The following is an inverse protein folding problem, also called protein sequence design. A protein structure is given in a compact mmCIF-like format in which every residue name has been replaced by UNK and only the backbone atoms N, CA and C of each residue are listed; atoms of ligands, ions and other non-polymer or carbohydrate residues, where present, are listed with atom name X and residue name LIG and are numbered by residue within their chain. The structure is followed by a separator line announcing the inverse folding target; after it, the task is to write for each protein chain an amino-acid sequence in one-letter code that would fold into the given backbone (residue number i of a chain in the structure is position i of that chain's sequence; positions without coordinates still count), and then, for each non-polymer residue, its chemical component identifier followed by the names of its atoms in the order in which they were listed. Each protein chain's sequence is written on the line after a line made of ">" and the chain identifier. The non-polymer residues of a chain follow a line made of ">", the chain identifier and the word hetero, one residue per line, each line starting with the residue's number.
data_IF_720794841077
#
_entry.id   IF_720794841077
#
_cell.length_a   1.000
_cell.length_b   1.000
_cell.length_c   1.000
_cell.angle_alpha   90.00
_cell.angle_beta   90.00
_cell.angle_gamma   90.00
#
_symmetry.space_group_name_H-M   'P 1'
#
loop_
_entity.id
_entity.type
_entity.pdbx_description
1 polymer ?
#
# COMPACT_ATOMS: atom_id res chain seq x y z
N UNK A 1 4.87 -7.44 26.23
CA UNK A 1 3.88 -5.81 26.27
C UNK A 1 2.85 -6.57 25.25
N UNK A 2 1.82 -6.46 25.77
CA UNK A 2 0.15 -7.21 25.19
C UNK A 2 0.43 -5.64 25.02
N UNK A 3 0.34 -5.15 23.38
CA UNK A 3 -0.78 -3.93 22.68
C UNK A 3 -1.90 -4.60 23.22
N UNK A 4 -2.90 -3.17 23.25
CA UNK A 4 -4.21 -3.53 23.30
C UNK A 4 -5.26 -3.77 22.01
N UNK A 5 -6.14 -4.78 21.82
CA UNK A 5 -6.98 -4.71 20.48
C UNK A 5 -7.19 -3.62 19.96
N UNK A 6 -7.49 -2.18 20.52
CA UNK A 6 -7.91 -1.13 20.08
C UNK A 6 -6.73 -0.25 19.42
N UNK A 7 -5.10 -0.92 19.87
CA UNK A 7 -4.59 -0.25 19.20
C UNK A 7 -3.83 -1.00 17.93
N UNK A 8 -4.28 -2.06 17.48
CA UNK A 8 -4.20 -2.61 16.65
C UNK A 8 -4.75 -2.86 15.17
N UNK A 9 -5.75 -2.14 15.41
CA UNK A 9 -6.63 -1.56 14.78
C UNK A 9 -5.99 -0.53 13.47
N UNK A 10 -5.83 0.60 13.82
CA UNK A 10 -5.21 1.94 14.33
C UNK A 10 -3.97 1.68 13.22
N UNK A 11 -3.26 0.66 13.55
CA UNK A 11 -1.65 0.54 12.80
C UNK A 11 -2.24 -0.18 11.31
N UNK A 12 -3.24 -1.12 10.77
CA UNK A 12 -3.46 -1.64 9.91
C UNK A 12 -3.87 -0.72 8.81
N UNK A 13 -5.10 0.45 9.45
CA UNK A 13 -5.37 1.54 8.75
C UNK A 13 -4.46 2.52 7.61
N UNK A 14 -3.46 2.71 8.54
CA UNK A 14 -2.56 3.58 8.42
C UNK A 14 -0.99 3.26 7.89
N UNK A 15 -1.14 1.53 7.66
CA UNK A 15 -0.12 0.97 6.50
C UNK A 15 -0.06 1.20 5.61
N UNK A 16 0.34 2.21 5.04
CA UNK A 16 0.11 2.30 3.09
C UNK A 16 1.41 3.07 2.61
N UNK A 17 1.55 2.82 1.45
CA UNK A 17 2.97 3.48 1.12
C UNK A 17 2.15 3.89 -0.24
N UNK A 18 2.09 5.54 -0.76
CA UNK A 18 1.90 5.88 -1.59
C UNK A 18 0.59 6.56 -1.72
N UNK A 19 -0.19 7.35 -2.98
CA UNK A 19 -1.02 8.00 -3.12
C UNK A 19 -2.29 8.55 -2.47
N UNK A 20 -2.72 7.32 -1.16
CA UNK A 20 -3.38 7.14 -0.22
C UNK A 20 -2.76 7.96 1.01
N UNK A 21 -1.55 8.29 0.80
CA UNK A 21 -0.93 9.17 2.05
C UNK A 21 -0.13 10.20 1.31
N UNK A 22 1.33 9.47 1.06
CA UNK A 22 2.08 10.32 -0.19
C UNK A 22 3.09 9.68 -1.33
N UNK A 23 3.13 9.97 -2.67
CA UNK A 23 3.87 9.64 -3.81
C UNK A 23 5.58 9.46 -3.43
N UNK A 24 6.16 10.39 -2.80
CA UNK A 24 7.24 9.74 -2.42
C UNK A 24 7.44 9.04 -1.71
N UNK A 25 6.36 8.09 -0.57
CA UNK A 25 6.85 6.72 0.09
C UNK A 25 6.15 6.04 -1.07
N UNK A 26 5.81 5.94 -1.90
CA UNK A 26 5.61 4.83 -3.16
C UNK A 26 6.43 4.47 -3.28
N UNK A 27 7.11 5.74 -4.23
CA UNK A 27 8.61 5.82 -5.02
C UNK A 27 9.81 5.30 -4.39
N UNK A 28 9.68 5.50 -2.79
CA UNK A 28 10.41 5.30 -2.15
C UNK A 28 10.28 3.24 -1.63
N UNK A 29 9.52 2.85 -1.67
CA UNK A 29 9.16 1.78 -1.62
C UNK A 29 9.18 0.91 -3.10
N UNK A 30 8.70 1.86 -4.03
CA UNK A 30 9.19 0.97 -5.24
C UNK A 30 10.99 0.70 -5.45
N UNK A 31 11.62 1.78 -4.96
CA UNK A 31 13.00 1.59 -5.09
C UNK A 31 13.67 0.59 -4.09
N UNK A 32 13.29 0.54 -2.99
CA UNK A 32 13.23 -0.37 -2.27
C UNK A 32 13.43 -2.42 -2.68
N UNK A 33 11.70 -2.30 -3.18
CA UNK A 33 11.52 -3.48 -4.31
C UNK A 33 12.76 -3.79 -5.36
N UNK A 34 12.98 -2.76 -6.19
CA UNK A 34 13.95 -2.46 -7.15
C UNK A 34 14.99 -3.37 -7.58
N UNK A 35 15.73 -3.62 -6.03
CA UNK A 35 17.00 -3.05 -5.24
C UNK A 35 17.84 -2.16 -5.31
N UNK A 36 17.34 -1.10 -4.84
CA UNK A 36 18.24 0.06 -4.88
C UNK A 36 18.34 0.52 -2.82
N UNK A 37 19.63 0.61 -2.51
CA UNK A 37 20.55 0.49 -1.32
C UNK A 37 20.77 2.07 -0.85
N UNK A 38 19.96 3.01 -1.96
CA UNK A 38 19.78 4.89 -1.27
C UNK A 38 18.64 4.71 0.01
N UNK A 39 17.43 3.81 0.07
CA UNK A 39 16.76 4.86 0.55
C UNK A 39 16.67 4.17 2.28
N UNK A 40 16.48 5.44 2.84
CA UNK A 40 17.12 5.20 4.19
C UNK A 40 16.01 5.10 5.18
N UNK A 41 15.57 4.63 6.21
CA UNK A 41 14.78 4.87 7.51
C UNK A 41 15.29 4.97 8.63
N UNK A 42 14.93 5.94 9.54
CA UNK A 42 16.10 6.32 10.69
C UNK A 42 17.48 5.49 10.68
N UNK A 43 18.06 5.80 9.72
CA UNK A 43 19.47 5.82 9.34
C UNK A 43 20.14 4.38 9.26
N UNK A 44 19.02 3.62 8.62
CA UNK A 44 19.04 2.15 8.52
C UNK A 44 18.93 1.91 6.95
N UNK A 45 19.84 1.46 5.97
CA UNK A 45 19.47 0.88 4.61
C UNK A 45 18.21 -0.30 4.50
N UNK A 46 17.11 0.43 3.89
CA UNK A 46 16.23 -0.73 3.58
C UNK A 46 15.99 -1.75 3.11
N UNK A 47 16.77 -1.59 1.79
CA UNK A 47 17.27 -3.30 1.30
C UNK A 47 19.16 -3.21 1.11
N UNK A 48 19.55 -3.81 2.30
CA UNK A 48 21.27 -3.48 2.17
C UNK A 48 21.69 -4.78 1.62
N UNK A 49 20.95 -5.79 1.20
CA UNK A 49 21.22 -7.04 0.40
C UNK A 49 20.87 -6.35 -1.15
N UNK A 50 20.39 -5.24 -1.63
CA UNK A 50 20.19 -4.89 -3.31
C UNK A 50 19.15 -6.18 -3.66
N UNK A 51 18.34 -6.63 -3.30
CA UNK A 51 17.74 -7.98 -3.66
C UNK A 51 16.18 -7.41 -4.28
N UNK A 52 16.05 -7.94 -5.21
CA UNK A 52 15.37 -7.08 -6.32
C UNK A 52 14.04 -8.17 -6.28
N UNK A 53 13.21 -7.82 -5.86
CA UNK A 53 11.70 -8.14 -5.87
C UNK A 53 10.56 -7.82 -7.17
N UNK A 54 10.69 -6.58 -7.60
CA UNK A 54 10.05 -5.71 -8.91
C UNK A 54 10.80 -5.48 -9.87
N UNK A 55 10.22 -5.80 -11.07
CA UNK A 55 11.09 -5.56 -12.30
C UNK A 55 10.10 -3.99 -13.12
N UNK A 56 10.63 -3.24 -13.83
CA UNK A 56 10.15 -2.30 -14.22
C UNK A 56 9.55 -0.48 -13.82
N UNK A 57 10.21 -0.57 -12.30
CA UNK A 57 10.02 0.44 -12.15
C UNK A 57 11.62 1.33 -12.72
N UNK A 58 11.21 2.54 -12.69
CA UNK A 58 12.24 4.01 -12.96
C UNK A 58 12.99 3.93 -12.11
N UNK A 59 14.08 4.29 -11.69
CA UNK A 59 15.31 4.32 -11.27
C UNK A 59 15.19 5.42 -10.02
N UNK A 60 13.99 6.30 -10.03
CA UNK A 60 13.55 7.39 -9.46
C UNK A 60 12.67 7.07 -8.24
N UNK A 61 11.85 5.62 -8.59
CA UNK A 61 10.84 4.91 -8.07
C UNK A 61 9.46 5.13 -9.10
N UNK A 62 9.62 5.67 -9.45
CA UNK A 62 8.33 6.06 -10.70
C UNK A 62 7.81 4.48 -11.42
N UNK A 63 6.58 3.98 -11.09
CA UNK A 63 5.86 2.65 -11.41
C UNK A 63 4.37 3.17 -11.49
N UNK A 64 4.20 3.36 -12.56
CA UNK A 64 2.63 3.95 -12.97
C UNK A 64 1.68 3.07 -13.29
N UNK A 65 0.53 2.97 -12.58
CA UNK A 65 -0.57 2.21 -13.22
C UNK A 65 -0.71 2.64 -14.63
N UNK A 66 -1.64 2.15 -15.45
CA UNK A 66 -1.99 2.22 -16.94
C UNK A 66 -2.88 4.07 -16.80
N UNK A 67 -3.05 4.48 -15.98
CA UNK A 67 -3.68 6.07 -15.53
C UNK A 67 -2.45 6.69 -15.43
N UNK A 68 -1.68 6.76 -15.23
CA UNK A 68 -0.53 7.50 -14.77
C UNK A 68 -0.22 8.07 -13.15
N UNK A 69 -1.22 7.01 -12.69
CA UNK A 69 -0.91 7.54 -11.38
C UNK A 69 0.34 6.45 -10.68
N UNK A 70 0.83 6.94 -9.44
CA UNK A 70 2.03 6.03 -9.31
C UNK A 70 0.92 4.96 -8.04
N UNK A 71 1.53 3.51 -8.37
CA UNK A 71 0.85 2.42 -7.55
C UNK A 71 0.88 2.55 -6.72
N UNK A 72 0.09 2.37 -5.35
CA UNK A 72 -0.25 2.23 -4.30
C UNK A 72 -0.26 0.84 -3.44
N UNK A 73 0.82 0.60 -2.34
CA UNK A 73 0.85 -0.52 -1.08
C UNK A 73 0.13 -0.73 -0.22
N UNK A 74 -0.65 -1.64 0.43
CA UNK A 74 -0.84 -1.66 1.65
C UNK A 74 -0.74 -3.29 1.94
N UNK A 75 -0.38 -2.78 3.45
CA UNK A 75 0.51 -4.26 3.74
C UNK A 75 -0.21 -4.57 5.70
N UNK A 76 -0.49 -5.46 6.08
CA UNK A 76 -0.46 -6.04 7.41
C UNK A 76 0.56 -5.97 7.91
N UNK A 77 0.63 -5.16 9.08
CA UNK A 77 1.72 -4.79 9.92
C UNK A 77 1.86 -5.49 11.45
N UNK A 78 0.77 -5.63 10.91
CA UNK A 78 0.39 -6.44 12.99
C UNK A 78 0.06 -7.76 13.11
N UNK A 79 0.56 -8.69 11.88
CA UNK A 79 0.14 -10.22 12.00
C UNK A 79 -1.37 -10.68 12.27
N UNK A 80 -2.25 -9.65 11.83
CA UNK A 80 -3.47 -10.08 12.25
C UNK A 80 -4.28 -10.81 11.37
N UNK A 81 -3.79 -11.40 9.85
CA UNK A 81 -3.94 -11.81 8.87
C UNK A 81 -4.88 -11.33 8.29
N UNK A 82 -4.60 -10.46 7.98
CA UNK A 82 -5.56 -9.68 7.02
C UNK A 82 -5.27 -7.79 6.92
N UNK A 83 -6.06 -6.90 6.01
CA UNK A 83 -5.86 -5.83 6.04
C UNK A 83 -7.44 -4.90 5.58
N UNK A 84 -7.24 -3.89 6.63
CA UNK A 84 -8.63 -3.30 6.28
C UNK A 84 -8.05 -2.19 4.65
N UNK A 85 -9.29 -2.14 3.80
CA UNK A 85 -9.40 -1.34 2.64
C UNK A 85 -10.80 -0.49 2.53
N UNK A 86 -10.88 0.12 3.49
CA UNK A 86 -12.24 1.18 3.33
C UNK A 86 -12.48 2.23 3.68
N UNK A 87 -12.86 3.00 3.15
CA UNK A 87 -12.84 4.96 3.45
C UNK A 87 -13.36 4.76 4.81
N UNK A 88 -13.47 3.98 5.61
CA UNK A 88 -13.70 4.64 7.43
C UNK A 88 -12.82 3.38 8.05
N UNK A 89 -12.30 3.09 8.98
CA UNK A 89 -11.77 2.53 9.81
C UNK A 89 -13.20 0.99 10.61
N UNK A 90 -13.18 0.14 10.58
CA UNK A 90 -13.65 -0.61 11.26
C UNK A 90 -15.08 -0.67 10.94
N UNK A 91 -15.21 -0.28 9.67
CA UNK A 91 -16.56 -0.81 9.05
C UNK A 91 -17.14 -1.82 8.55
N UNK A 92 -15.99 -2.85 8.20
CA UNK A 92 -16.04 -4.21 7.21
C UNK A 92 -15.23 -5.14 7.98
N UNK A 93 -15.63 -6.10 7.69
CA UNK A 93 -14.61 -7.46 7.83
C UNK A 93 -13.03 -7.49 6.91
N UNK A 94 -11.94 -7.64 7.19
CA UNK A 94 -10.80 -7.52 6.88
C UNK A 94 -10.75 -8.47 5.77
N UNK A 95 -9.94 -7.94 4.67
CA UNK A 95 -9.55 -8.78 3.76
C UNK A 95 -8.39 -9.51 3.81
N UNK A 96 -8.51 -10.89 3.80
CA UNK A 96 -7.64 -12.01 4.36
C UNK A 96 -6.59 -12.30 3.54
N UNK A 97 -5.42 -11.16 3.55
CA UNK A 97 -4.54 -11.45 2.33
C UNK A 97 -3.62 -10.28 3.13
N UNK A 98 -1.77 -10.30 3.46
CA UNK A 98 -1.05 -9.97 3.78
C UNK A 98 -0.75 -8.50 3.06
N UNK A 99 -0.65 -8.51 1.70
CA UNK A 99 -0.59 -7.51 1.04
C UNK A 99 -1.62 -7.69 -0.06
N UNK A 100 -1.51 -6.22 -0.54
CA UNK A 100 -2.38 -5.36 -1.47
C UNK A 100 -1.49 -4.28 -2.44
N UNK A 101 -1.45 -4.17 -4.04
CA UNK A 101 -1.19 -3.47 -4.41
C UNK A 101 -2.38 -2.77 -5.17
N UNK A 102 -2.50 -1.42 -5.21
CA UNK A 102 -3.98 -0.85 -5.48
C UNK A 102 -3.39 0.52 -6.57
N UNK A 103 -4.53 0.42 -7.58
CA UNK A 103 -4.57 1.51 -8.45
C UNK A 103 -5.80 2.21 -7.98
N UNK A 104 -5.53 3.74 -7.85
CA UNK A 104 -6.47 4.43 -7.88
C UNK A 104 -7.63 5.15 -9.08
N UNK A 105 -7.23 3.87 -10.30
CA UNK A 105 -8.44 4.16 -11.19
C UNK A 105 -7.82 5.55 -12.10
N UNK A 106 -8.89 6.10 -12.66
CA UNK A 106 -8.71 7.22 -13.45
C UNK A 106 -8.97 8.76 -12.66
N UNK A 107 -9.88 7.82 -11.37
CA UNK A 107 -10.66 9.34 -10.66
C UNK A 107 -8.53 9.55 -10.03
N UNK A 108 -8.07 8.65 -9.04
CA UNK A 108 -6.73 9.19 -8.23
C UNK A 108 -7.76 9.02 -7.20
N UNK A 109 -8.62 8.47 -6.82
CA UNK A 109 -9.00 8.75 -4.96
C UNK A 109 -9.71 7.28 -5.01
N UNK A 110 -9.13 6.99 -3.40
CA UNK A 110 -9.29 6.06 -2.54
C UNK A 110 -10.75 6.11 -2.86
N UNK A 111 -11.50 5.19 -2.94
CA UNK A 111 -12.93 4.53 -2.89
C UNK A 111 -13.59 3.29 -2.21
N UNK A 112 -14.14 3.01 -2.25
CA UNK A 112 -15.35 1.60 -1.02
C UNK A 112 -15.10 0.54 -2.15
N UNK A 113 -14.20 -0.32 -1.74
CA UNK A 113 -14.14 -1.57 -3.09
C UNK A 113 -15.40 -2.25 -3.25
N UNK A 114 -16.70 -1.87 -2.21
CA UNK A 114 -18.09 -2.48 -2.43
C UNK A 114 -18.97 -1.70 -3.23
N UNK A 115 -19.09 -2.38 -4.72
CA UNK A 115 -20.23 -1.41 -5.58
C UNK A 115 -21.27 -1.30 -5.27
N UNK A 116 -21.44 -1.47 -3.90
CA UNK A 116 -23.16 -0.99 -3.60
C UNK A 116 -22.89 0.74 -2.99
N UNK A 117 -21.91 0.80 -2.67
CA UNK A 117 -21.71 1.98 -1.94
C UNK A 117 -20.82 2.91 -2.97
N UNK A 118 -19.89 2.43 -3.41
CA UNK A 118 -19.39 3.41 -4.70
C UNK A 118 -19.59 2.73 -6.20
N UNK A 119 -20.63 2.52 -6.49
CA UNK A 119 -21.10 2.39 -8.07
C UNK A 119 -19.82 2.45 -8.83
N UNK A 120 -19.57 3.55 -8.84
CA UNK A 120 -18.45 4.47 -9.43
C UNK A 120 -16.76 3.88 -9.30
N UNK A 121 -16.50 3.43 -8.21
CA UNK A 121 -15.63 2.82 -7.95
C UNK A 121 -14.53 2.06 -9.23
N UNK A 122 -13.45 3.32 -9.26
CA UNK A 122 -12.60 2.26 -10.18
C UNK A 122 -11.11 1.76 -10.17
N UNK A 123 -11.12 1.72 -8.70
CA UNK A 123 -10.08 1.35 -8.30
C UNK A 123 -9.66 -0.37 -8.36
N UNK A 124 -8.23 -0.94 -8.57
CA UNK A 124 -7.99 -2.02 -9.23
C UNK A 124 -7.22 -2.65 -8.25
N UNK A 125 -7.20 -4.03 -7.49
CA UNK A 125 -6.89 -4.25 -6.72
C UNK A 125 -6.01 -5.53 -7.35
N UNK A 126 -4.80 -6.20 -6.55
CA UNK A 126 -4.11 -7.24 -6.88
C UNK A 126 -4.55 -8.93 -6.68
N UNK A 127 -5.91 -8.59 -5.55
CA UNK A 127 -6.07 -9.57 -5.16
C UNK A 127 -8.01 -10.08 -5.27
N UNK A 128 -8.06 -8.97 -6.18
CA UNK A 128 -9.66 -9.05 -6.83
C UNK A 128 -9.44 -9.80 -8.54
#
# INVERSE_FOLDING_TARGET
>A
VARSKMDSVADEYSSWYGPPTTESESKDLMKILSGDMTVQKEGQTMNPKGTRFLEGANTDGTFQDPWGNQYCVKMDTNDSGGLEYYGSAGTQENIRVSVIAVSLGKNGTQEDPDKNVAPKGDDIFSWR
#
